data_IF_866459437923
#
_entry.id   IF_866459437923
#
_cell.length_a   1.000
_cell.length_b   1.000
_cell.length_c   1.000
_cell.angle_alpha   90.00
_cell.angle_beta   90.00
_cell.angle_gamma   90.00
#
_symmetry.space_group_name_H-M   'P 1'
#
loop_
_entity.id
_entity.type
_entity.pdbx_description
1 polymer ?
#
# COMPACT_ATOMS: atom_id res chain seq x y z
N UNK A 1 3.92 10.51 -5.71
CA UNK A 1 4.26 8.83 -5.86
C UNK A 1 4.83 8.36 -7.52
N UNK A 2 5.34 7.92 -7.94
CA UNK A 2 4.89 7.40 -9.83
C UNK A 2 4.09 6.50 -9.28
N UNK A 3 2.97 6.43 -10.78
CA UNK A 3 1.86 4.96 -10.35
C UNK A 3 2.75 4.26 -10.76
N UNK A 4 3.67 4.10 -11.31
CA UNK A 4 4.77 2.63 -12.25
C UNK A 4 5.26 1.80 -10.78
N UNK A 5 5.43 2.64 -9.50
CA UNK A 5 6.00 1.83 -8.66
C UNK A 5 5.27 1.63 -7.14
N UNK A 6 4.52 0.44 -6.88
CA UNK A 6 4.25 0.06 -5.76
C UNK A 6 5.42 0.01 -4.87
N UNK A 7 4.37 0.33 -3.96
CA UNK A 7 4.95 0.10 -2.18
C UNK A 7 5.69 -1.23 -2.14
N UNK A 8 6.90 -1.34 -1.46
CA UNK A 8 8.00 -2.37 -1.64
C UNK A 8 6.97 -3.58 -0.74
N UNK A 9 7.28 -4.66 -0.80
CA UNK A 9 6.69 -6.23 -0.23
C UNK A 9 6.10 -5.52 1.54
N UNK A 10 7.40 -4.80 2.55
CA UNK A 10 7.53 -4.43 3.85
C UNK A 10 6.78 -3.36 4.02
N UNK A 11 6.92 -2.86 3.08
CA UNK A 11 5.32 -1.50 3.24
C UNK A 11 4.21 -1.97 3.10
N UNK A 12 4.23 -2.94 2.12
CA UNK A 12 2.54 -3.19 2.10
C UNK A 12 1.99 -4.56 3.34
N UNK A 13 3.23 -4.88 3.62
CA UNK A 13 2.92 -6.12 5.12
C UNK A 13 2.40 -4.81 6.41
N UNK A 14 3.29 -4.06 6.75
CA UNK A 14 3.01 -2.99 7.35
C UNK A 14 1.33 -2.31 7.29
N UNK A 15 1.13 -2.03 6.00
CA UNK A 15 0.00 -1.47 6.31
C UNK A 15 -0.95 -2.44 6.46
N UNK A 16 -1.09 -3.40 6.05
CA UNK A 16 -1.58 -5.10 6.51
C UNK A 16 -1.98 -5.33 7.90
N UNK A 17 -0.96 -5.00 8.42
CA UNK A 17 -0.81 -5.19 9.80
C UNK A 17 -1.06 -3.84 10.69
N UNK A 18 -1.10 -2.70 10.10
CA UNK A 18 -1.82 -1.87 11.03
C UNK A 18 -0.47 -1.35 12.01
N UNK A 19 0.66 -1.56 11.51
CA UNK A 19 1.74 -0.78 11.96
C UNK A 19 2.10 0.51 11.03
N UNK A 20 1.41 0.98 10.05
CA UNK A 20 1.71 2.48 9.44
C UNK A 20 0.99 3.26 10.14
N UNK A 21 1.64 4.66 10.33
CA UNK A 21 1.06 5.73 10.87
C UNK A 21 -0.26 5.77 9.51
N UNK A 22 -1.30 6.87 9.94
CA UNK A 22 -2.40 7.36 9.53
C UNK A 22 -1.73 8.04 8.21
N UNK A 23 -1.15 8.74 8.35
CA UNK A 23 -0.24 9.86 6.79
C UNK A 23 -0.13 8.65 5.87
N UNK A 24 0.61 7.63 6.33
CA UNK A 24 1.04 6.20 5.47
C UNK A 24 0.34 5.69 5.02
N UNK A 25 -0.21 5.54 6.00
CA UNK A 25 -1.63 4.24 5.57
C UNK A 25 -3.14 5.13 4.35
N UNK A 26 -2.77 6.24 4.73
CA UNK A 26 -3.40 6.76 3.37
C UNK A 26 -3.27 6.97 1.88
N UNK A 27 -1.41 7.30 2.16
CA UNK A 27 -0.96 6.88 0.58
C UNK A 27 -0.85 5.73 0.23
N UNK A 28 -1.16 4.65 0.61
CA UNK A 28 -0.97 2.88 0.35
C UNK A 28 -2.36 3.14 0.18
N UNK A 29 -3.35 3.35 1.30
CA UNK A 29 -4.85 2.83 0.61
C UNK A 29 -5.18 3.59 -0.99
N UNK A 30 -4.62 4.78 -0.69
CA UNK A 30 -4.11 5.65 -2.49
C UNK A 30 -3.82 4.68 -3.27
N UNK A 31 -2.85 4.23 -3.67
CA UNK A 31 -2.82 3.10 -4.42
C UNK A 31 -3.12 2.29 -4.68
N UNK A 32 -3.85 1.59 -3.71
CA UNK A 32 -4.56 0.21 -3.93
C UNK A 32 -5.85 0.70 -4.62
N UNK A 33 -6.15 1.78 -4.52
CA UNK A 33 -7.64 2.15 -5.19
C UNK A 33 -7.56 1.94 -6.67
N UNK A 34 -6.10 2.21 -6.81
CA UNK A 34 -5.75 2.25 -8.48
C UNK A 34 -5.00 1.20 -8.93
N UNK A 35 -4.39 0.16 -8.18
CA UNK A 35 -3.43 -0.50 -8.33
C UNK A 35 -3.78 -1.97 -7.95
N UNK A 36 -4.57 -2.56 -8.83
CA UNK A 36 -4.93 -3.98 -8.61
C UNK A 36 -3.88 -4.94 -8.51
N UNK A 37 -2.61 -5.10 -8.93
CA UNK A 37 -1.51 -5.79 -8.22
C UNK A 37 -1.53 -5.91 -6.96
N UNK A 38 -1.35 -4.55 -6.31
CA UNK A 38 -1.30 -4.76 -5.14
C UNK A 38 -2.20 -4.88 -4.05
N UNK A 39 -3.55 -4.61 -4.29
CA UNK A 39 -4.36 -5.27 -4.16
C UNK A 39 -4.43 -6.81 -3.46
N UNK A 40 -4.24 -7.09 -4.17
CA UNK A 40 -3.94 -8.91 -4.43
C UNK A 40 -2.91 -9.08 -3.62
N UNK A 41 -1.50 -8.08 -3.57
CA UNK A 41 -0.83 -8.64 -2.80
C UNK A 41 -0.99 -8.90 -1.31
N UNK A 42 -1.80 -7.75 -0.91
CA UNK A 42 -2.17 -7.19 0.46
C UNK A 42 -3.38 -7.90 0.93
N UNK A 43 -4.41 -8.53 0.33
CA UNK A 43 -5.44 -9.32 0.39
C UNK A 43 -4.91 -10.87 0.97
#
# INVERSE_FOLDING_TARGET
MNPNHCPNSALLMAYASGSLTEAFSLVVASHLSFCQECRQKVN
#
